data_IF_374332879582
#
_entry.id   IF_374332879582
#
_cell.length_a   1.000
_cell.length_b   1.000
_cell.length_c   1.000
_cell.angle_alpha   90.00
_cell.angle_beta   90.00
_cell.angle_gamma   90.00
#
_symmetry.space_group_name_H-M   'P 1'
#
loop_
_entity.id
_entity.type
_entity.pdbx_description
1 polymer ?
#
# COMPACT_ATOMS: atom_id res chain seq x y z
N UNK A 1 -10.34 -21.04 17.63
CA UNK A 1 -9.90 -21.11 16.15
C UNK A 1 -9.25 -19.58 15.89
N UNK A 2 -7.87 -19.31 15.71
CA UNK A 2 -7.15 -17.89 15.86
C UNK A 2 -7.05 -17.49 14.77
N UNK A 3 -6.59 -15.56 15.22
CA UNK A 3 -6.43 -15.06 14.10
C UNK A 3 -4.86 -14.61 13.83
N UNK A 4 -4.05 -15.67 14.66
CA UNK A 4 -3.00 -15.22 14.44
C UNK A 4 -1.98 -16.32 13.29
N UNK A 5 -2.55 -17.26 12.71
CA UNK A 5 -1.66 -17.42 12.36
C UNK A 5 -1.44 -16.65 10.81
N UNK A 6 -2.25 -16.24 10.45
CA UNK A 6 -1.91 -15.67 9.32
C UNK A 6 -1.61 -14.24 8.84
N UNK A 7 -1.27 -13.82 10.80
CA UNK A 7 -0.18 -12.45 10.58
C UNK A 7 1.37 -13.23 10.75
N UNK A 8 1.67 -14.52 11.18
CA UNK A 8 2.59 -15.12 11.09
C UNK A 8 3.44 -15.76 9.78
N UNK A 9 2.09 -16.55 8.96
CA UNK A 9 2.39 -16.66 7.27
C UNK A 9 2.75 -15.28 6.35
N UNK A 10 2.27 -14.20 6.82
CA UNK A 10 2.96 -12.64 6.34
C UNK A 10 4.34 -12.57 6.78
N UNK A 11 4.46 -12.84 7.99
CA UNK A 11 5.99 -12.47 8.19
C UNK A 11 7.01 -13.53 8.08
N UNK A 12 6.67 -14.58 7.04
CA UNK A 12 7.30 -15.86 7.12
C UNK A 12 7.40 -15.37 5.20
N UNK A 13 6.81 -14.65 4.77
CA UNK A 13 6.66 -14.66 3.16
C UNK A 13 7.60 -12.94 2.89
N UNK A 14 7.52 -12.12 4.17
CA UNK A 14 8.01 -10.87 4.32
C UNK A 14 9.80 -11.38 4.13
N UNK A 15 9.98 -12.79 4.98
CA UNK A 15 11.42 -13.18 5.33
C UNK A 15 11.95 -13.94 3.87
N UNK A 16 11.07 -14.64 3.56
CA UNK A 16 11.60 -15.72 1.89
C UNK A 16 11.86 -14.65 0.76
N UNK A 17 11.05 -12.88 0.81
CA UNK A 17 11.46 -12.02 -0.29
C UNK A 17 12.67 -11.31 0.43
N UNK A 18 13.06 -11.35 1.71
CA UNK A 18 14.48 -10.46 2.04
C UNK A 18 15.53 -11.66 1.90
N UNK A 19 15.65 -12.67 1.80
CA UNK A 19 16.49 -13.68 1.06
C UNK A 19 16.99 -13.35 -0.26
N UNK A 20 15.65 -13.85 -1.11
CA UNK A 20 15.96 -13.19 -2.58
C UNK A 20 16.83 -12.12 -2.59
N UNK A 21 16.17 -11.27 -2.17
CA UNK A 21 17.11 -9.61 -2.41
C UNK A 21 18.56 -9.69 -2.38
N UNK A 22 19.12 -10.60 -1.46
CA UNK A 22 20.65 -10.56 -1.02
C UNK A 22 21.00 -11.92 -1.42
N UNK A 23 20.37 -12.62 -2.40
CA UNK A 23 21.02 -14.06 -3.40
C UNK A 23 21.64 -14.47 -4.27
N UNK A 24 21.06 -13.57 -5.62
CA UNK A 24 21.34 -14.30 -6.70
C UNK A 24 21.47 -12.95 -7.93
N UNK A 25 21.94 -11.67 -7.37
CA UNK A 25 22.47 -10.57 -8.24
C UNK A 25 24.27 -10.21 -8.52
N UNK A 26 24.96 -10.96 -7.20
CA UNK A 26 26.76 -11.11 -7.84
C UNK A 26 27.01 -12.71 -8.40
N UNK A 27 26.92 -12.55 -9.59
CA UNK A 27 27.59 -13.65 -10.07
C UNK A 27 28.74 -13.21 -11.05
N UNK A 28 29.55 -13.75 -10.55
CA UNK A 28 31.36 -12.97 -10.57
C UNK A 28 31.29 -13.64 -12.10
N UNK A 29 30.99 -13.45 -13.17
CA UNK A 29 31.16 -13.88 -14.24
C UNK A 29 30.64 -12.58 -15.17
N UNK A 30 30.12 -12.00 -15.30
CA UNK A 30 29.27 -10.77 -16.18
C UNK A 30 28.86 -9.52 -15.83
N UNK A 31 29.63 -9.16 -14.55
CA UNK A 31 28.52 -7.92 -13.56
C UNK A 31 28.52 -6.39 -14.50
N UNK A 32 29.47 -6.35 -15.60
CA UNK A 32 29.95 -4.64 -15.76
C UNK A 32 28.76 -3.99 -16.84
N UNK A 33 28.01 -4.58 -18.30
CA UNK A 33 28.00 -3.78 -18.89
C UNK A 33 26.28 -3.55 -19.18
N UNK A 34 25.29 -4.96 -17.82
CA UNK A 34 23.62 -5.01 -18.33
C UNK A 34 23.45 -3.85 -17.02
N UNK A 35 24.16 -3.85 -16.10
CA UNK A 35 23.60 -2.81 -15.11
C UNK A 35 23.74 -1.31 -14.98
N UNK A 36 22.68 -0.45 -15.72
CA UNK A 36 22.95 1.13 -16.07
C UNK A 36 23.26 2.02 -13.85
N UNK A 37 23.71 2.73 -14.21
CA UNK A 37 24.28 3.15 -12.43
C UNK A 37 22.66 3.63 -11.88
N UNK A 38 21.69 4.20 -12.88
CA UNK A 38 20.84 4.60 -12.71
C UNK A 38 19.90 3.74 -12.11
N UNK A 39 19.58 1.76 -12.62
CA UNK A 39 19.00 0.96 -12.00
C UNK A 39 18.12 1.01 -10.93
N UNK A 40 18.96 1.54 -9.70
CA UNK A 40 18.86 1.39 -8.28
C UNK A 40 17.77 2.26 -8.34
N UNK A 41 18.06 3.52 -8.58
CA UNK A 41 16.91 4.45 -8.90
C UNK A 41 15.51 4.54 -9.00
N UNK A 42 15.25 3.74 -10.23
CA UNK A 42 14.38 3.32 -11.00
C UNK A 42 13.41 2.30 -10.13
N UNK A 43 13.99 1.18 -9.14
CA UNK A 43 13.58 0.27 -8.32
C UNK A 43 12.48 1.14 -6.90
N UNK A 44 13.47 1.84 -6.43
CA UNK A 44 13.31 2.57 -5.22
C UNK A 44 12.24 3.48 -5.26
N UNK A 45 12.92 4.51 -6.10
CA UNK A 45 11.97 5.74 -6.64
C UNK A 45 10.62 4.69 -7.38
N UNK A 46 10.25 3.83 -7.83
CA UNK A 46 8.93 3.76 -8.29
C UNK A 46 8.37 3.04 -7.07
N UNK A 47 8.58 2.04 -6.18
CA UNK A 47 8.44 2.07 -4.70
C UNK A 47 7.70 3.08 -4.16
N UNK A 48 8.92 4.20 -4.19
CA UNK A 48 7.81 5.56 -3.31
C UNK A 48 6.96 6.60 -4.24
N UNK A 49 6.73 6.08 -5.21
CA UNK A 49 5.80 6.85 -6.22
C UNK A 49 4.68 5.85 -6.05
N UNK A 50 4.51 4.88 -6.12
CA UNK A 50 3.34 3.57 -5.79
C UNK A 50 2.67 3.98 -4.68
N UNK A 51 3.64 4.11 -3.35
CA UNK A 51 3.20 4.20 -1.87
C UNK A 51 2.30 5.80 -1.73
N UNK A 52 3.12 6.62 -2.28
CA UNK A 52 2.53 8.38 -2.48
C UNK A 52 1.34 8.38 -3.25
N UNK A 53 1.31 7.66 -4.31
CA UNK A 53 0.15 8.33 -5.18
C UNK A 53 -1.27 7.14 -4.18
N UNK A 54 -0.90 5.97 -4.25
CA UNK A 54 -1.87 5.18 -3.30
C UNK A 54 -2.62 6.03 -2.26
N UNK A 55 -2.14 6.32 -1.06
CA UNK A 55 -2.18 6.66 0.12
C UNK A 55 -2.59 8.60 -0.42
N UNK A 56 -2.39 9.28 -1.52
CA UNK A 56 -2.70 10.02 -2.51
C UNK A 56 -3.89 10.15 -2.76
N UNK A 57 -5.08 8.98 -3.33
CA UNK A 57 -6.07 8.39 -3.69
C UNK A 57 -7.00 7.99 -2.83
N UNK A 58 -6.64 7.62 -1.65
CA UNK A 58 -7.12 7.02 -0.54
C UNK A 58 -7.69 8.40 0.27
N UNK A 59 -6.76 8.96 0.20
CA UNK A 59 -7.01 10.37 1.51
C UNK A 59 -8.04 11.25 0.67
N UNK A 60 -7.55 11.66 -1.08
CA UNK A 60 -8.82 12.91 -1.25
C UNK A 60 -10.13 11.89 -1.52
N UNK A 61 -10.37 10.98 -1.98
CA UNK A 61 -11.27 10.08 -1.89
C UNK A 61 -12.26 10.14 -0.63
N UNK A 62 -11.14 10.05 0.59
CA UNK A 62 -11.99 10.28 2.24
C UNK A 62 -12.11 11.55 2.42
N UNK A 63 -11.60 12.57 1.52
CA UNK A 63 -11.72 13.67 1.85
C UNK A 63 -12.95 14.71 1.48
N UNK A 64 -13.24 14.25 0.44
CA UNK A 64 -14.80 14.68 -0.43
C UNK A 64 -15.85 13.22 0.21
N UNK A 65 -15.56 12.49 0.11
CA UNK A 65 -16.82 11.68 1.02
C UNK A 65 -17.32 12.16 2.58
N UNK A 66 -15.89 13.27 3.13
CA UNK A 66 -16.09 13.66 4.44
C UNK A 66 -16.81 15.09 4.32
N UNK A 67 -16.48 15.81 3.16
CA UNK A 67 -17.31 16.95 2.72
C UNK A 67 -19.20 16.97 2.77
N UNK A 68 -19.64 15.62 2.17
CA UNK A 68 -20.93 15.26 2.32
C UNK A 68 -21.48 14.61 3.63
N UNK A 69 -20.69 13.98 4.16
CA UNK A 69 -21.18 13.60 5.42
C UNK A 69 -21.17 14.35 6.86
N UNK A 70 -20.29 15.46 6.86
CA UNK A 70 -20.58 16.97 7.69
C UNK A 70 -22.10 17.77 7.14
N UNK A 71 -22.21 17.47 5.93
CA UNK A 71 -23.41 18.26 5.96
C UNK A 71 -24.53 17.68 5.98
N UNK A 72 -24.55 16.42 5.66
CA UNK A 72 -25.86 15.47 6.66
C UNK A 72 -26.28 15.29 8.06
N UNK A 73 -24.89 15.23 8.75
CA UNK A 73 -25.10 14.65 9.81
C UNK A 73 -25.76 15.77 10.87
N UNK A 74 -25.99 17.33 10.41
CA UNK A 74 -26.53 18.04 11.29
C UNK A 74 -27.84 17.88 10.79
N UNK A 75 -28.36 17.70 9.48
CA UNK A 75 -30.36 17.71 9.56
C UNK A 75 -30.23 15.60 9.80
N UNK A 76 -29.67 14.99 9.59
CA UNK A 76 -30.37 13.38 9.83
C UNK A 76 -29.33 12.44 10.21
N UNK A 77 -28.76 12.44 11.94
CA UNK A 77 -27.60 11.48 11.97
C UNK A 77 -27.87 9.73 12.12
N UNK A 78 -29.39 9.52 11.60
CA UNK A 78 -29.55 8.21 11.14
C UNK A 78 -28.84 7.77 9.64
N UNK A 79 -28.46 8.38 8.89
CA UNK A 79 -28.02 8.28 7.27
C UNK A 79 -26.75 8.30 8.03
N UNK A 80 -25.51 8.92 8.32
CA UNK A 80 -24.85 9.14 8.75
C UNK A 80 -24.01 7.52 9.00
N UNK A 81 -24.74 6.71 9.53
CA UNK A 81 -23.91 5.06 9.73
C UNK A 81 -24.15 4.40 9.07
N UNK A 82 -24.73 4.73 7.92
CA UNK A 82 -24.87 3.87 6.36
C UNK A 82 -23.90 4.50 5.57
N UNK A 83 -23.50 6.05 5.67
CA UNK A 83 -22.70 6.42 4.85
C UNK A 83 -21.00 6.27 5.11
N UNK A 84 -20.86 5.88 6.06
CA UNK A 84 -19.44 5.58 6.04
C UNK A 84 -18.71 4.21 5.39
N UNK A 85 -19.38 3.45 4.70
CA UNK A 85 -19.21 2.59 3.69
C UNK A 85 -18.05 2.71 2.84
N UNK A 86 -18.28 3.78 1.96
CA UNK A 86 -17.28 4.93 1.43
C UNK A 86 -15.84 5.01 1.59
N UNK A 87 -15.81 5.70 3.06
CA UNK A 87 -14.21 5.66 3.49
C UNK A 87 -13.82 4.42 4.37
N UNK A 88 -14.51 3.93 4.76
CA UNK A 88 -13.63 2.31 4.86
C UNK A 88 -13.33 1.89 3.57
N UNK A 89 -13.99 1.92 2.36
CA UNK A 89 -13.67 1.11 1.13
C UNK A 89 -12.03 2.45 0.53
N UNK A 90 -12.14 3.04 0.64
CA UNK A 90 -10.78 4.13 0.64
C UNK A 90 -9.83 3.57 1.15
N UNK A 91 -10.00 3.22 2.08
CA UNK A 91 -8.90 2.69 3.26
C UNK A 91 -8.48 1.18 3.10
N UNK A 92 -9.20 0.82 2.52
CA UNK A 92 -8.48 -0.66 1.65
C UNK A 92 -7.35 -0.89 0.57
N UNK A 93 -7.99 0.69 -0.56
CA UNK A 93 -7.36 0.57 -1.80
C UNK A 93 -6.10 1.30 -0.86
N UNK A 94 -6.22 1.89 -0.06
CA UNK A 94 -4.61 2.27 0.65
C UNK A 94 -3.85 0.94 1.43
N UNK A 95 -4.32 0.03 1.26
CA UNK A 95 -3.25 -0.74 2.10
C UNK A 95 -2.72 -1.98 0.96
N UNK A 96 -3.53 -1.89 -0.07
CA UNK A 96 -3.14 -2.46 -1.33
C UNK A 96 -2.05 -2.10 -2.00
N UNK A 97 -2.27 -0.87 -1.69
CA UNK A 97 -1.18 0.01 -2.45
C UNK A 97 0.22 -0.11 -2.02
N UNK A 98 0.04 -0.31 -0.41
CA UNK A 98 1.19 -0.70 -0.04
C UNK A 98 2.10 -2.02 0.37
N UNK A 99 0.99 -3.10 -0.23
CA UNK A 99 1.46 -4.50 -0.41
C UNK A 99 2.06 -4.41 -1.40
#
# INVERSE_FOLDING_TARGET
AEPTVAFKERSEERRKTATMANGDYYNEGNVSYLCASWAPILGFGGCAFAVVFANLGGAFGTAKAAEGIMAMGIRSPELLIKNIIPVVMAGVLGIYGLM
#
